data_IF_954552268425
#
_entry.id   IF_954552268425
#
_cell.length_a   1.000
_cell.length_b   1.000
_cell.length_c   1.000
_cell.angle_alpha   90.00
_cell.angle_beta   90.00
_cell.angle_gamma   90.00
#
_symmetry.space_group_name_H-M   'P 1'
#
loop_
_entity.id
_entity.type
_entity.pdbx_description
1 polymer ?
#
# COMPACT_ATOMS: atom_id res chain seq x y z
N UNK A 1 -25.48 19.57 -17.68
CA UNK A 1 -26.44 18.68 -17.58
C UNK A 1 -25.67 17.07 -18.00
N UNK A 2 -24.98 16.07 -17.21
CA UNK A 2 -25.14 16.21 -15.51
C UNK A 2 -24.09 15.73 -14.86
N UNK A 3 -23.33 16.68 -13.66
CA UNK A 3 -22.38 16.51 -13.14
C UNK A 3 -22.55 15.72 -11.79
N UNK A 4 -23.27 14.59 -11.77
CA UNK A 4 -23.46 13.85 -10.83
C UNK A 4 -23.13 12.41 -11.29
N UNK A 5 -22.27 12.35 -11.86
CA UNK A 5 -21.62 10.66 -11.99
C UNK A 5 -21.16 9.86 -11.04
N UNK A 6 -21.88 8.74 -10.87
CA UNK A 6 -21.54 7.99 -9.83
C UNK A 6 -19.96 7.76 -9.58
N UNK A 7 -19.33 8.21 -8.50
CA UNK A 7 -18.01 7.70 -8.75
C UNK A 7 -17.23 6.94 -9.05
N UNK A 8 -16.59 7.35 -9.84
CA UNK A 8 -15.68 6.27 -11.00
C UNK A 8 -14.70 5.73 -10.22
N UNK A 9 -13.64 4.63 -10.75
CA UNK A 9 -12.84 3.69 -10.03
C UNK A 9 -11.53 4.88 -9.53
N UNK A 10 -11.48 5.53 -10.78
CA UNK A 10 -10.61 6.51 -10.01
C UNK A 10 -10.23 7.09 -8.70
N UNK A 11 -12.00 7.31 -7.99
CA UNK A 11 -11.58 7.96 -6.85
C UNK A 11 -11.54 7.27 -5.65
N UNK A 12 -10.98 5.72 -5.82
CA UNK A 12 -11.08 4.76 -4.85
C UNK A 12 -9.13 4.38 -5.16
N UNK A 13 -8.87 5.32 -6.40
CA UNK A 13 -7.06 5.01 -5.97
C UNK A 13 -6.72 6.52 -5.75
N UNK A 14 -5.61 6.28 -4.48
CA UNK A 14 -4.69 7.09 -4.06
C UNK A 14 -3.19 7.27 -4.13
N UNK A 15 -2.94 7.94 -4.37
CA UNK A 15 -1.03 8.31 -3.82
C UNK A 15 -0.88 8.57 -2.68
N UNK A 16 0.14 7.75 -2.52
CA UNK A 16 0.93 7.97 -1.17
C UNK A 16 2.14 8.46 -1.19
N UNK A 17 2.64 9.73 -0.39
CA UNK A 17 3.71 10.18 -0.73
C UNK A 17 4.61 10.30 0.70
N UNK A 18 5.01 9.44 1.21
CA UNK A 18 5.90 9.12 2.45
C UNK A 18 7.47 10.07 2.58
N UNK A 19 7.55 10.64 3.43
CA UNK A 19 8.55 11.03 4.09
C UNK A 19 9.08 12.37 3.30
N UNK A 20 8.25 12.76 2.38
CA UNK A 20 8.96 13.56 1.13
C UNK A 20 9.34 14.47 1.63
N UNK A 21 11.07 15.25 1.36
CA UNK A 21 11.73 15.93 1.59
C UNK A 21 11.67 17.33 0.52
N UNK A 22 11.62 17.26 -0.53
CA UNK A 22 11.48 18.39 -1.28
C UNK A 22 9.88 18.86 -1.42
N UNK A 23 9.64 19.89 -1.11
CA UNK A 23 7.85 19.93 -1.07
C UNK A 23 7.66 20.79 -2.42
N UNK A 24 8.48 21.33 -3.52
CA UNK A 24 8.47 21.12 -4.84
C UNK A 24 8.28 19.96 -5.56
N UNK A 25 8.50 18.74 -5.01
CA UNK A 25 7.93 17.16 -5.51
C UNK A 25 6.46 16.93 -4.93
N UNK A 26 5.86 17.18 -3.86
CA UNK A 26 4.38 17.69 -3.44
C UNK A 26 4.20 17.69 -4.56
N UNK A 27 3.79 19.48 -5.09
CA UNK A 27 3.37 19.72 -5.86
C UNK A 27 2.84 19.83 -7.28
N UNK A 28 4.91 18.98 -7.89
CA UNK A 28 4.58 18.26 -9.48
C UNK A 28 4.13 16.95 -9.17
N UNK A 29 4.43 15.88 -8.19
CA UNK A 29 3.07 14.89 -7.92
C UNK A 29 1.86 15.17 -8.02
N UNK A 30 0.91 16.35 -7.39
CA UNK A 30 -0.28 17.10 -7.36
C UNK A 30 -0.61 17.50 -8.80
N UNK A 31 0.46 18.19 -9.50
CA UNK A 31 -0.08 18.30 -11.09
C UNK A 31 0.30 16.91 -11.84
N UNK A 32 0.85 15.67 -11.50
CA UNK A 32 1.04 14.52 -12.22
C UNK A 32 -0.65 14.07 -11.82
N UNK A 33 -0.95 13.69 -10.45
CA UNK A 33 -2.15 13.22 -10.21
C UNK A 33 -3.49 13.93 -11.29
N UNK A 34 -3.80 15.04 -11.32
CA UNK A 34 -4.62 16.03 -11.77
C UNK A 34 -4.64 15.79 -13.05
N UNK A 35 -3.57 15.76 -13.89
CA UNK A 35 -3.36 15.32 -15.36
C UNK A 35 -3.74 14.39 -15.48
N UNK A 36 -3.36 13.14 -14.78
CA UNK A 36 -3.90 11.66 -15.04
C UNK A 36 -5.33 11.28 -14.82
N UNK A 37 -6.31 12.37 -14.65
CA UNK A 37 -7.50 12.42 -13.80
C UNK A 37 -7.93 12.01 -12.38
N UNK A 38 -6.78 11.91 -11.79
CA UNK A 38 -6.86 11.02 -10.47
C UNK A 38 -6.77 12.26 -9.40
N UNK A 39 -7.60 12.15 -8.08
CA UNK A 39 -7.88 13.48 -7.35
C UNK A 39 -7.32 13.26 -5.72
N UNK A 40 -6.41 12.04 -5.25
CA UNK A 40 -6.70 11.53 -4.20
C UNK A 40 -5.23 11.93 -3.73
N UNK A 41 -4.39 12.53 -3.18
CA UNK A 41 -3.11 12.47 -2.34
C UNK A 41 -3.04 12.10 -1.04
N UNK A 42 -2.14 11.55 -0.26
CA UNK A 42 -1.96 11.21 1.20
C UNK A 42 -0.76 11.37 1.18
N UNK A 43 -0.66 12.27 2.32
CA UNK A 43 0.94 12.61 2.59
C UNK A 43 1.38 11.86 3.91
N UNK A 44 2.08 11.10 4.19
CA UNK A 44 3.04 10.72 5.60
C UNK A 44 4.06 11.45 6.23
N UNK A 45 4.21 12.19 7.15
CA UNK A 45 4.95 12.88 7.53
C UNK A 45 6.31 13.47 6.62
N UNK A 46 5.31 14.50 5.84
CA UNK A 46 6.42 15.19 5.23
C UNK A 46 7.10 16.35 5.32
N UNK A 47 8.41 16.33 5.68
CA UNK A 47 8.94 17.13 5.94
C UNK A 47 8.60 18.47 5.85
N UNK A 48 8.22 19.29 5.30
CA UNK A 48 8.08 20.76 4.52
C UNK A 48 6.38 20.85 3.74
N UNK A 49 5.83 20.87 4.67
CA UNK A 49 3.98 21.13 3.83
C UNK A 49 3.67 21.71 5.30
N UNK A 50 2.44 22.49 5.06
CA UNK A 50 2.15 22.73 3.68
C UNK A 50 3.55 24.00 3.25
N UNK A 51 3.77 24.63 2.59
CA UNK A 51 5.28 25.34 1.32
C UNK A 51 4.49 25.76 0.40
N UNK A 52 4.63 26.98 0.03
CA UNK A 52 4.89 27.86 -0.89
C UNK A 52 5.29 27.25 -2.47
N UNK A 53 6.24 26.47 -2.28
CA UNK A 53 6.84 25.75 -3.53
C UNK A 53 6.17 24.60 -3.92
N UNK A 54 5.48 23.71 -3.30
CA UNK A 54 4.56 22.88 -3.62
C UNK A 54 3.17 23.68 -4.00
N UNK A 55 2.86 24.59 -3.58
CA UNK A 55 1.79 25.26 -4.74
C UNK A 55 2.48 25.60 -5.85
N UNK A 56 3.63 26.35 -6.10
CA UNK A 56 4.15 27.11 -7.03
C UNK A 56 3.89 26.07 -8.47
N UNK A 57 5.01 24.58 -7.79
CA UNK A 57 4.89 23.51 -8.65
C UNK A 57 3.33 22.75 -8.74
N UNK A 58 2.28 23.11 -8.46
CA UNK A 58 1.36 22.35 -8.28
C UNK A 58 0.62 22.83 -9.79
N UNK A 59 0.91 24.08 -10.15
CA UNK A 59 0.66 24.90 -11.73
C UNK A 59 -1.11 24.30 -11.78
N UNK A 60 -1.82 24.68 -11.56
CA UNK A 60 -3.17 24.64 -11.45
C UNK A 60 -3.45 23.21 -10.60
N UNK A 61 -3.10 22.60 -10.00
CA UNK A 61 -3.71 21.45 -9.23
C UNK A 61 -3.36 21.76 -7.58
N UNK A 62 -3.88 23.02 -7.06
CA UNK A 62 -4.13 23.44 -6.09
C UNK A 62 -4.96 22.95 -5.30
N UNK A 63 -6.31 22.04 -6.04
CA UNK A 63 -7.33 21.66 -5.44
C UNK A 63 -7.23 20.34 -5.42
N UNK A 64 -6.08 19.59 -6.10
CA UNK A 64 -5.33 18.08 -5.48
C UNK A 64 -4.82 18.59 -3.89
N UNK A 65 -3.44 19.25 -3.60
CA UNK A 65 -2.90 20.15 -2.31
C UNK A 65 -3.99 19.87 -1.54
N UNK A 66 -4.83 21.23 -1.75
CA UNK A 66 -5.77 21.47 -0.52
C UNK A 66 -6.71 20.41 -0.20
N UNK A 67 -7.29 19.34 -0.92
CA UNK A 67 -7.57 17.98 -0.52
C UNK A 67 -7.00 17.08 -0.10
N UNK A 68 -5.49 17.02 0.06
CA UNK A 68 -4.50 16.30 0.88
C UNK A 68 -4.91 15.97 1.59
N UNK A 69 -5.00 15.01 2.75
CA UNK A 69 -4.96 14.67 3.67
C UNK A 69 -3.19 13.90 4.47
N UNK A 70 -2.85 14.80 5.46
CA UNK A 70 -1.54 14.53 6.25
C UNK A 70 -2.13 13.74 7.20
N UNK A 71 -0.91 12.25 7.82
CA UNK A 71 -0.99 11.36 8.56
C UNK A 71 -0.11 11.35 8.86
N UNK A 72 0.09 10.70 10.33
CA UNK A 72 1.53 10.46 10.92
C UNK A 72 2.49 8.91 10.12
N UNK A 73 1.79 8.37 10.01
CA UNK A 73 2.21 6.88 9.29
C UNK A 73 1.76 6.29 8.32
N UNK A 74 2.37 5.71 7.79
CA UNK A 74 1.78 4.88 6.82
C UNK A 74 0.85 3.74 6.57
N UNK A 75 0.70 3.28 8.09
CA UNK A 75 -0.36 2.06 8.40
C UNK A 75 -1.55 3.05 8.30
N UNK A 76 -2.22 4.33 9.42
CA UNK A 76 -3.09 5.39 8.88
C UNK A 76 -3.13 5.49 7.23
N UNK A 77 -2.66 6.07 6.50
CA UNK A 77 -2.64 6.48 5.29
C UNK A 77 -3.31 4.79 3.72
N UNK A 78 -2.93 4.01 4.55
CA UNK A 78 -3.79 2.85 4.43
C UNK A 78 -4.06 1.42 4.74
N UNK A 79 -4.85 2.07 6.09
CA UNK A 79 -5.38 1.57 6.62
C UNK A 79 -7.02 0.65 6.56
N UNK A 80 -7.51 1.78 5.63
CA UNK A 80 -8.67 1.24 4.61
C UNK A 80 -8.57 0.79 3.36
N UNK A 81 -7.48 0.38 2.53
CA UNK A 81 -7.16 -0.50 1.65
C UNK A 81 -7.36 -1.66 2.02
N UNK A 82 -7.70 -2.01 0.29
CA UNK A 82 -7.81 -3.76 0.11
C UNK A 82 -6.56 -4.14 -0.34
N UNK A 83 -6.17 -2.71 -1.28
CA UNK A 83 -4.87 -3.09 -1.79
C UNK A 83 -3.65 -1.66 -1.76
N UNK A 84 -2.27 -2.18 -1.53
CA UNK A 84 -1.40 -1.49 -1.47
C UNK A 84 -0.50 -1.75 -2.23
N UNK A 85 0.21 -0.78 -3.12
CA UNK A 85 1.50 -1.52 -4.31
C UNK A 85 2.24 -0.33 -3.86
N UNK A 86 3.46 -0.65 -3.55
CA UNK A 86 4.62 0.50 -3.02
C UNK A 86 5.95 0.30 -4.22
N UNK A 87 5.75 1.57 -4.46
CA UNK A 87 7.16 1.74 -5.60
C UNK A 87 8.55 1.93 -5.19
N UNK A 88 9.10 1.05 -5.87
CA UNK A 88 10.28 0.34 -5.15
C UNK A 88 11.47 0.59 -6.17
N UNK A 89 12.25 1.38 -6.55
CA UNK A 89 14.03 0.50 -7.55
C UNK A 89 14.50 -0.43 -7.31
N UNK A 90 14.41 -0.76 -5.53
CA UNK A 90 15.15 -2.20 -4.99
C UNK A 90 14.18 -2.88 -4.14
N UNK A 91 13.78 -3.93 -4.80
CA UNK A 91 12.99 -5.20 -3.98
C UNK A 91 13.76 -6.32 -3.10
N UNK A 92 14.97 -6.27 -3.58
CA UNK A 92 15.95 -7.52 -3.24
C UNK A 92 15.64 -7.80 -1.56
N UNK A 93 15.28 -6.89 -0.75
CA UNK A 93 15.44 -7.42 0.86
C UNK A 93 14.06 -7.87 1.23
N UNK A 94 12.62 -7.40 0.61
CA UNK A 94 11.91 -7.76 1.10
C UNK A 94 10.91 -8.62 -0.21
N UNK A 95 10.83 -9.92 -0.09
CA UNK A 95 10.28 -10.50 -0.84
C UNK A 95 8.84 -10.30 -1.91
N UNK A 96 8.38 -9.30 -2.24
CA UNK A 96 7.27 -9.02 -2.59
C UNK A 96 7.19 -9.67 -3.98
N UNK A 97 6.07 -9.73 -4.24
CA UNK A 97 5.66 -10.10 -5.95
C UNK A 97 6.14 -8.40 -6.46
N UNK A 98 7.09 -8.71 -7.73
CA UNK A 98 7.10 -7.38 -8.23
C UNK A 98 6.42 -7.37 -9.56
N UNK A 99 5.87 -6.08 -9.71
CA UNK A 99 4.69 -6.10 -10.87
C UNK A 99 5.56 -4.52 -11.48
N UNK A 100 5.55 -4.94 -13.01
CA UNK A 100 5.09 -4.01 -14.04
C UNK A 100 4.32 -2.63 -13.51
N UNK A 101 5.04 -1.48 -14.21
CA UNK A 101 3.86 -0.09 -13.65
C UNK A 101 2.23 -1.03 -14.76
N UNK A 102 2.31 -1.35 -15.67
CA UNK A 102 1.11 -1.63 -16.28
C UNK A 102 0.71 -2.44 -15.59
N UNK A 103 0.98 -3.92 -15.39
CA UNK A 103 0.67 -4.84 -14.18
C UNK A 103 -0.47 -4.00 -12.98
N UNK A 104 0.75 -3.22 -12.40
CA UNK A 104 0.12 -3.05 -11.12
C UNK A 104 -0.90 -1.86 -11.13
N UNK A 105 -0.96 -1.33 -12.11
CA UNK A 105 -2.14 -0.44 -12.93
C UNK A 105 -3.66 -1.05 -13.01
N UNK A 106 -3.38 -1.94 -13.99
CA UNK A 106 -4.07 -3.25 -14.24
C UNK A 106 -5.08 -3.98 -12.94
N UNK A 107 -4.35 -4.11 -11.53
CA UNK A 107 -4.48 -4.46 -10.29
C UNK A 107 -5.14 -3.10 -9.84
N UNK A 108 -4.87 -2.43 -9.30
CA UNK A 108 -5.42 -0.86 -9.41
C UNK A 108 -6.67 -0.48 -10.04
N UNK A 109 -6.93 -0.92 -11.08
CA UNK A 109 -8.48 -0.56 -11.88
C UNK A 109 -9.52 -1.36 -11.41
N UNK A 110 -8.50 -2.95 -11.15
CA UNK A 110 -9.39 -3.87 -11.12
C UNK A 110 -10.16 -4.13 -9.97
N UNK A 111 -9.41 -3.90 -8.52
CA UNK A 111 -9.71 -3.66 -7.64
C UNK A 111 -10.79 -2.34 -7.48
N UNK A 112 -10.44 -1.24 -7.89
CA UNK A 112 -11.40 0.06 -7.67
C UNK A 112 -12.62 0.03 -8.37
N UNK A 113 -12.70 -0.93 -9.28
CA UNK A 113 -14.13 -1.36 -9.60
C UNK A 113 -14.98 -2.48 -9.13
N UNK A 114 -14.23 -3.01 -8.70
CA UNK A 114 -14.59 -3.85 -7.26
C UNK A 114 -14.82 -3.12 -5.91
N UNK A 115 -15.19 -2.03 -5.76
CA UNK A 115 -15.11 -1.06 -4.51
C UNK A 115 -14.15 -0.82 -3.54
N UNK A 116 -12.96 -1.59 -3.77
CA UNK A 116 -11.74 -2.06 -2.95
C UNK A 116 -10.62 -0.60 -3.13
N UNK A 117 -10.82 -0.05 -1.67
CA UNK A 117 -9.95 1.39 -1.62
C UNK A 117 -8.28 1.07 -2.20
N UNK A 118 -7.79 1.30 -2.90
CA UNK A 118 -6.04 0.92 -3.54
C UNK A 118 -5.34 2.85 -3.14
N UNK A 119 -4.23 1.82 -2.54
CA UNK A 119 -2.95 3.19 -2.50
C UNK A 119 -1.52 2.78 -3.34
N UNK A 120 -1.18 3.61 -3.90
CA UNK A 120 -0.27 3.85 -4.54
C UNK A 120 0.80 4.84 -4.09
N UNK A 121 2.07 3.42 -3.22
CA UNK A 121 3.15 4.26 -2.03
C UNK A 121 4.11 4.32 -2.33
N UNK A 122 4.92 5.64 -2.66
CA UNK A 122 5.78 6.08 -3.06
C UNK A 122 6.68 6.56 -1.94
N UNK A 123 7.58 6.30 -1.95
CA UNK A 123 8.67 6.77 -0.70
C UNK A 123 10.09 8.25 -0.86
N UNK A 124 10.53 8.40 -0.39
CA UNK A 124 11.95 9.23 0.27
C UNK A 124 12.44 9.02 -0.78
N UNK A 125 12.87 11.07 -1.64
CA UNK A 125 13.20 10.55 -2.89
C UNK A 125 14.86 10.17 -3.10
N UNK A 126 15.62 10.31 -1.51
CA UNK A 126 16.98 9.40 -1.41
C UNK A 126 16.79 7.83 -1.23
N UNK A 127 15.87 7.11 -0.24
CA UNK A 127 16.02 5.95 0.58
C UNK A 127 14.91 5.15 -0.20
N UNK A 128 14.05 5.46 -0.59
CA UNK A 128 12.81 4.80 -1.18
C UNK A 128 12.20 4.92 0.15
N UNK A 129 11.35 3.55 0.21
CA UNK A 129 10.52 3.11 1.27
C UNK A 129 11.41 2.25 2.15
N UNK A 130 11.39 2.35 3.29
CA UNK A 130 11.39 1.42 4.46
C UNK A 130 11.42 0.14 4.57
N UNK A 131 12.35 -0.87 5.42
CA UNK A 131 11.59 -2.44 5.12
C UNK A 131 10.54 -2.47 5.50
N UNK A 132 10.12 -1.80 6.61
CA UNK A 132 8.90 -1.87 7.99
C UNK A 132 7.36 -1.40 6.51
N UNK A 133 7.83 0.09 5.72
CA UNK A 133 6.60 0.45 4.69
C UNK A 133 6.36 -0.76 3.86
N UNK A 134 7.38 -0.95 2.94
CA UNK A 134 7.64 -2.31 2.17
C UNK A 134 6.76 -3.59 2.73
N UNK A 135 6.59 -3.95 4.40
CA UNK A 135 6.21 -4.99 4.84
C UNK A 135 4.58 -4.53 4.65
N UNK A 136 3.78 -3.45 4.66
CA UNK A 136 2.58 -2.88 4.33
C UNK A 136 1.85 -2.80 3.23
N UNK A 137 2.89 -3.21 2.30
CA UNK A 137 2.22 -3.75 0.69
C UNK A 137 2.48 -4.97 0.40
N UNK A 138 1.10 -5.05 -0.51
CA UNK A 138 0.63 -6.27 -1.11
C UNK A 138 1.55 -6.66 -2.22
N UNK A 139 2.31 -5.87 -2.90
CA UNK A 139 3.55 -5.82 -3.81
C UNK A 139 4.03 -4.97 -4.21
N UNK A 140 5.51 -5.19 -4.42
CA UNK A 140 6.60 -3.71 -5.22
C UNK A 140 5.95 -3.63 -6.63
N UNK A 141 6.05 -2.23 -6.91
CA UNK A 141 6.15 -1.82 -8.59
C UNK A 141 7.76 -1.48 -8.57
N UNK A 142 7.90 -2.24 -9.56
CA UNK A 142 9.20 -1.51 -10.26
C UNK A 142 9.06 -1.07 -11.61
N UNK A 143 9.63 0.50 -12.13
CA UNK A 143 9.22 1.24 -12.92
C UNK A 143 10.94 0.28 -13.77
N UNK A 144 11.05 0.08 -14.96
CA UNK A 144 11.86 -0.28 -15.93
C UNK A 144 12.39 1.07 -16.17
N UNK A 145 13.69 1.54 -15.41
CA UNK A 145 14.44 2.10 -15.94
C UNK A 145 16.32 2.23 -16.38
N UNK A 146 16.94 2.48 -17.02
CA UNK A 146 18.74 2.71 -16.92
C UNK A 146 19.31 1.68 -16.20
N UNK A 147 19.76 0.59 -16.21
CA UNK A 147 20.52 -0.08 -15.19
C UNK A 147 21.26 1.09 -14.41
N UNK A 148 21.97 1.50 -15.23
CA UNK A 148 22.73 2.06 -14.27
C UNK A 148 22.65 3.61 -13.81
N UNK A 149 21.49 4.08 -14.03
CA UNK A 149 20.76 5.71 -13.35
C UNK A 149 19.51 5.18 -13.16
N UNK A 150 18.75 4.23 -12.45
CA UNK A 150 17.57 3.67 -11.92
C UNK A 150 16.94 4.31 -11.30
N UNK A 151 17.48 5.73 -10.35
CA UNK A 151 16.68 6.44 -9.43
C UNK A 151 15.68 7.30 -10.20
N UNK A 152 14.32 7.63 -10.48
CA UNK A 152 14.17 8.35 -10.91
C UNK A 152 13.30 9.71 -9.78
N UNK A 153 13.09 10.65 -10.27
CA UNK A 153 12.31 11.80 -9.08
C UNK A 153 10.96 11.05 -8.79
N UNK A 154 11.04 11.71 -7.44
CA UNK A 154 9.48 11.29 -7.10
C UNK A 154 8.21 11.67 -8.03
N UNK A 155 8.47 13.10 -8.52
CA UNK A 155 7.15 13.40 -9.23
C UNK A 155 6.89 12.68 -10.79
N UNK A 156 8.51 12.22 -11.13
CA UNK A 156 8.34 11.62 -12.56
C UNK A 156 7.80 9.66 -12.21
N UNK A 157 8.17 9.18 -11.18
CA UNK A 157 7.90 8.55 -10.76
C UNK A 157 5.91 8.15 -10.79
N UNK A 158 5.41 9.14 -9.67
CA UNK A 158 4.46 9.52 -9.53
C UNK A 158 3.72 9.54 -11.16
N UNK A 159 4.37 10.65 -12.27
CA UNK A 159 3.36 10.48 -13.19
C UNK A 159 3.85 9.06 -14.06
N UNK A 160 4.88 8.12 -14.54
CA UNK A 160 4.39 6.78 -14.93
C UNK A 160 3.59 6.39 -14.75
N UNK A 161 3.09 5.83 -13.33
CA UNK A 161 1.81 4.92 -12.51
C UNK A 161 0.57 5.65 -12.73
N UNK A 162 0.67 7.16 -12.82
CA UNK A 162 -0.89 7.36 -12.39
C UNK A 162 -1.03 7.78 -14.28
N UNK A 163 -0.16 7.70 -15.32
CA UNK A 163 -0.27 7.32 -16.65
C UNK A 163 -0.77 5.86 -17.28
N UNK A 164 -0.07 5.20 -16.18
CA UNK A 164 -0.37 3.94 -16.94
C UNK A 164 -2.31 3.33 -16.03
N UNK A 165 -2.30 3.82 -14.99
CA UNK A 165 -3.58 4.12 -14.47
C UNK A 165 -4.89 4.58 -15.33
N UNK A 166 -4.36 5.82 -16.04
CA UNK A 166 -5.20 6.41 -16.63
C UNK A 166 -5.44 5.62 -17.70
N UNK A 167 -4.33 4.70 -18.82
CA UNK A 167 -4.91 4.09 -19.49
C UNK A 167 -5.72 2.78 -19.35
N UNK A 168 -5.65 2.26 -18.08
CA UNK A 168 -6.28 1.29 -17.20
C UNK A 168 -7.53 1.64 -17.17
N UNK A 169 -7.90 2.66 -16.86
CA UNK A 169 -8.80 3.67 -16.32
C UNK A 169 -9.91 3.86 -18.01
N UNK A 170 -9.17 4.07 -18.63
CA UNK A 170 -9.65 4.41 -20.67
C UNK A 170 -9.87 2.89 -20.81
N UNK A 171 -9.63 2.12 -20.44
CA UNK A 171 -9.72 0.67 -21.20
C UNK A 171 -8.59 0.45 -22.38
N UNK A 172 -7.72 1.44 -22.54
CA UNK A 172 -6.74 1.60 -23.23
C UNK A 172 -5.65 0.76 -22.55
N UNK A 173 -5.46 -0.28 -22.05
CA UNK A 173 -3.95 -0.77 -21.09
C UNK A 173 -3.48 -1.79 -22.37
N UNK A 174 -3.94 -2.47 -23.87
CA UNK A 174 -3.47 -2.53 -24.85
C UNK A 174 -2.24 -3.86 -24.96
N UNK A 175 -2.75 -4.63 -25.42
CA UNK A 175 -2.09 -5.93 -25.92
C UNK A 175 -1.74 -7.06 -24.86
N UNK A 176 -1.37 -8.30 -25.49
CA UNK A 176 -1.86 -9.81 -23.92
C UNK A 176 -2.31 -9.39 -22.71
N UNK A 177 -2.85 -10.20 -21.81
CA UNK A 177 -4.24 -10.01 -20.60
C UNK A 177 -2.64 -10.18 -19.59
N UNK A 178 -2.65 -8.24 -18.72
CA UNK A 178 -2.03 -8.31 -18.21
C UNK A 178 -1.79 -9.27 -16.95
N UNK A 179 -0.60 -9.46 -16.70
CA UNK A 179 0.00 -10.31 -15.49
C UNK A 179 -0.67 -9.68 -13.97
N UNK A 180 -1.72 -9.53 -14.07
CA UNK A 180 -2.14 -8.70 -12.73
C UNK A 180 -2.03 -9.64 -11.83
N UNK A 181 -2.66 -9.16 -10.25
CA UNK A 181 -2.84 -9.93 -9.13
C UNK A 181 -3.70 -10.60 -9.67
N UNK A 182 -3.80 -11.96 -9.37
CA UNK A 182 -5.13 -12.44 -9.38
C UNK A 182 -6.25 -11.75 -8.51
N UNK A 183 -7.63 -11.74 -9.29
CA UNK A 183 -8.85 -10.59 -8.60
C UNK A 183 -8.28 -10.90 -7.02
N UNK A 184 -8.47 -9.98 -6.20
CA UNK A 184 -8.35 -9.82 -4.92
C UNK A 184 -9.74 -10.75 -4.23
N UNK A 185 -10.30 -11.52 -3.34
CA UNK A 185 -11.51 -11.73 -3.06
C UNK A 185 -12.26 -10.49 -2.89
N UNK A 186 -13.05 -10.19 -4.01
CA UNK A 186 -14.58 -9.24 -3.51
C UNK A 186 -14.71 -8.36 -2.04
N UNK A 187 -14.90 -9.49 -0.56
CA UNK A 187 -14.85 -9.94 0.29
C UNK A 187 -13.93 -9.53 1.34
N UNK A 188 -12.46 -9.21 0.54
CA UNK A 188 -11.35 -9.32 1.34
C UNK A 188 -11.40 -8.28 2.43
N UNK A 189 -10.70 -8.18 3.25
CA UNK A 189 -10.70 -7.99 4.68
C UNK A 189 -9.58 -6.06 4.41
N UNK A 190 -9.88 -5.00 5.05
CA UNK A 190 -8.69 -3.81 4.90
C UNK A 190 -8.09 -4.32 5.05
N UNK A 191 -6.93 -3.20 4.84
CA UNK A 191 -5.29 -3.68 5.66
C UNK A 191 -5.40 -3.68 6.92
N UNK A 192 -6.18 -2.46 7.72
CA UNK A 192 -6.27 -2.57 9.28
C UNK A 192 -6.91 -3.60 9.95
N UNK A 193 -7.24 -4.58 9.66
CA UNK A 193 -8.16 -5.96 10.10
C UNK A 193 -6.73 -6.91 10.05
N UNK A 194 -5.95 -6.75 8.47
CA UNK A 194 -5.24 -8.04 8.83
C UNK A 194 -3.89 -7.19 9.58
N UNK A 195 -3.63 -6.25 9.91
CA UNK A 195 -2.56 -6.23 11.39
C UNK A 195 -3.24 -6.50 12.56
N UNK A 196 -4.30 -6.12 12.76
CA UNK A 196 -4.65 -6.28 13.96
C UNK A 196 -5.21 -8.35 14.00
N UNK A 197 -5.01 -8.95 12.87
CA UNK A 197 -4.86 -10.29 12.96
C UNK A 197 -3.58 -10.48 13.10
N UNK A 198 -2.11 -9.99 12.63
CA UNK A 198 -1.40 -10.48 13.12
C UNK A 198 -0.45 -9.54 13.97
N UNK A 199 -1.09 -8.42 14.91
CA UNK A 199 -0.70 -8.22 15.88
C UNK A 199 -0.82 -9.26 16.99
N UNK A 200 -2.27 -9.91 16.96
CA UNK A 200 -2.95 -11.26 17.84
C UNK A 200 -1.93 -12.34 17.29
N UNK A 201 -1.39 -12.19 15.91
CA UNK A 201 -0.78 -13.42 15.76
C UNK A 201 0.69 -13.87 16.58
N UNK A 202 1.19 -12.27 16.29
CA UNK A 202 2.33 -12.56 16.82
C UNK A 202 2.67 -12.35 18.26
N UNK A 203 1.72 -12.10 19.11
CA UNK A 203 1.39 -11.92 20.35
C UNK A 203 1.53 -13.54 20.74
N UNK A 204 0.24 -14.17 20.15
CA UNK A 204 0.15 -15.81 20.15
C UNK A 204 1.34 -16.46 20.31
N UNK A 205 2.62 -16.50 18.88
CA UNK A 205 3.78 -17.03 19.16
C UNK A 205 4.42 -16.57 20.13
N UNK A 206 4.20 -15.52 20.60
CA UNK A 206 5.29 -15.72 22.23
C UNK A 206 4.70 -16.37 23.07
N UNK A 207 3.46 -15.94 23.04
CA UNK A 207 2.69 -16.99 24.22
C UNK A 207 2.89 -18.53 24.04
N UNK A 208 3.09 -18.89 23.03
CA UNK A 208 3.11 -20.39 22.75
C UNK A 208 4.67 -20.80 23.28
N UNK A 209 5.82 -20.04 23.05
CA UNK A 209 7.45 -19.88 23.02
C UNK A 209 7.05 -20.79 21.45
N UNK A 210 7.11 -20.16 20.34
CA UNK A 210 7.13 -21.04 18.86
C UNK A 210 8.73 -20.91 18.61
N UNK A 211 9.39 -19.30 19.12
CA UNK A 211 10.47 -18.66 18.90
C UNK A 211 11.75 -19.43 19.42
N UNK A 212 11.34 -20.40 20.42
CA UNK A 212 12.31 -21.25 21.36
C UNK A 212 14.00 -20.50 21.14
N UNK A 213 13.92 -18.88 21.51
CA UNK A 213 14.99 -18.27 21.13
C UNK A 213 15.50 -17.53 19.98
N UNK A 214 14.91 -18.15 18.63
CA UNK A 214 14.96 -17.85 17.79
C UNK A 214 14.54 -16.09 17.56
N UNK A 215 15.08 -15.16 16.68
CA UNK A 215 14.41 -14.44 15.82
C UNK A 215 13.15 -14.03 15.70
N UNK A 216 11.88 -13.55 16.00
CA UNK A 216 10.31 -13.37 15.72
C UNK A 216 10.55 -13.28 14.22
N UNK A 217 11.30 -11.94 13.79
CA UNK A 217 10.56 -11.49 12.74
C UNK A 217 10.63 -12.26 11.43
N UNK A 218 11.62 -13.17 11.77
CA UNK A 218 12.01 -14.53 10.15
C UNK A 218 10.48 -15.23 10.30
N UNK A 219 10.08 -15.35 11.26
CA UNK A 219 8.35 -16.11 11.04
C UNK A 219 7.70 -15.26 10.56
N UNK A 220 7.29 -13.96 11.26
CA UNK A 220 6.45 -13.58 10.98
C UNK A 220 6.25 -12.43 9.67
N UNK A 221 7.11 -12.57 9.38
CA UNK A 221 7.68 -12.09 7.71
C UNK A 221 6.47 -13.31 6.72
N UNK A 222 7.24 -14.09 6.46
CA UNK A 222 6.63 -15.63 6.33
C UNK A 222 5.52 -15.53 6.14
N UNK A 223 4.76 -15.55 8.20
CA UNK A 223 3.19 -15.70 8.12
C UNK A 223 2.32 -14.43 6.78
N UNK A 224 3.03 -12.94 7.42
CA UNK A 224 2.36 -12.44 6.61
C UNK A 224 2.01 -11.95 5.19
N UNK A 225 3.07 -12.52 4.50
CA UNK A 225 3.21 -12.93 2.88
C UNK A 225 1.86 -14.31 2.69
N UNK A 226 1.99 -15.17 3.28
CA UNK A 226 1.70 -16.15 3.36
C UNK A 226 -0.65 -15.80 2.92
N UNK A 227 -0.60 -14.90 4.12
CA UNK A 227 -1.91 -14.59 4.55
C UNK A 227 -2.23 -13.17 3.77
N UNK A 228 -1.34 -12.10 3.45
CA UNK A 228 -1.43 -11.39 2.88
C UNK A 228 -2.13 -11.85 1.05
N UNK A 229 -1.31 -12.78 0.62
CA UNK A 229 -1.94 -13.76 -0.86
C UNK A 229 -3.06 -14.10 -1.16
N UNK A 230 -3.41 -14.91 0.23
CA UNK A 230 -4.72 -15.46 0.30
C UNK A 230 -6.37 -14.36 -0.11
N UNK A 231 -5.95 -13.35 0.53
CA UNK A 231 -7.34 -12.65 -0.08
C UNK A 231 -8.37 -12.78 1.37
N UNK A 232 -7.88 -12.84 2.32
CA UNK A 232 -8.99 -13.54 3.49
C UNK A 232 -9.94 -12.66 3.72
N UNK A 233 -11.37 -13.29 3.67
CA UNK A 233 -12.40 -12.85 4.20
C UNK A 233 -12.41 -12.40 5.60
N UNK A 234 -13.70 -11.55 6.04
CA UNK A 234 -14.29 -11.18 7.42
C UNK A 234 -14.65 -13.04 7.97
N UNK A 235 -15.05 -13.41 7.20
CA UNK A 235 -15.47 -14.68 8.03
C UNK A 235 -14.22 -15.78 8.35
N UNK A 236 -13.03 -15.74 7.11
CA UNK A 236 -11.58 -16.37 7.72
C UNK A 236 -11.17 -15.53 8.66
N UNK A 237 -11.00 -14.31 8.62
CA UNK A 237 -10.16 -13.57 9.34
C UNK A 237 -10.72 -14.01 11.45
N UNK A 238 -11.84 -14.17 11.49
CA UNK A 238 -12.96 -14.08 12.49
C UNK A 238 -12.26 -15.97 13.21
N UNK A 239 -12.46 -16.75 12.00
CA UNK A 239 -12.24 -17.88 12.41
C UNK A 239 -10.86 -18.27 12.91
N UNK A 240 -9.87 -17.42 12.43
CA UNK A 240 -8.49 -17.66 12.61
C UNK A 240 -8.14 -16.68 13.99
N UNK A 241 -8.73 -15.43 14.43
CA UNK A 241 -8.34 -15.10 15.18
C UNK A 241 -9.22 -15.86 16.78
N UNK A 242 -10.21 -16.52 16.37
CA UNK A 242 -10.60 -17.89 17.42
C UNK A 242 -9.91 -18.33 17.70
N UNK A 243 -8.92 -19.32 16.54
CA UNK A 243 -8.12 -20.48 16.77
C UNK A 243 -7.19 -19.58 18.26
N UNK A 244 -6.62 -18.33 17.21
CA UNK A 244 -5.40 -17.85 18.17
C UNK A 244 -5.84 -17.40 19.75
N UNK A 245 -7.20 -16.88 19.73
CA UNK A 245 -7.38 -16.90 21.29
C UNK A 245 -7.75 -18.10 21.91
N UNK A 246 -8.01 -19.02 21.64
CA UNK A 246 -8.33 -20.35 22.20
C UNK A 246 -6.56 -21.08 22.56
N UNK A 247 -5.67 -20.75 21.68
CA UNK A 247 -4.19 -21.22 21.67
C UNK A 247 -3.58 -20.24 23.13
N UNK A 248 -3.88 -19.09 23.23
CA UNK A 248 -2.97 -17.87 23.47
C UNK A 248 -4.15 -18.50 24.99
N UNK A 249 -5.38 -19.08 25.17
CA UNK A 249 -5.97 -18.96 26.42
C UNK A 249 -5.51 -20.77 26.83
N UNK A 250 -5.37 -20.98 26.20
CA UNK A 250 -4.59 -22.80 26.50
C UNK A 250 -3.03 -22.40 27.47
N UNK A 251 -1.71 -21.56 26.79
CA UNK A 251 -0.87 -21.17 26.95
C UNK A 251 -1.01 -20.82 28.23
N UNK A 252 -1.45 -19.69 28.59
CA UNK A 252 -1.97 -19.49 29.72
C UNK A 252 -2.24 -20.18 30.99
N UNK A 253 -3.10 -20.98 30.81
CA UNK A 253 -3.48 -22.35 31.79
C UNK A 253 -2.50 -23.24 32.01
N UNK A 254 -1.24 -23.52 31.04
CA UNK A 254 -0.12 -24.31 31.15
C UNK A 254 0.74 -23.63 31.80
N UNK A 255 1.05 -22.08 31.58
CA UNK A 255 1.72 -21.51 32.97
C UNK A 255 1.29 -21.63 34.29
N UNK A 256 0.37 -20.99 34.38
CA UNK A 256 -0.52 -21.32 35.81
C UNK A 256 0.19 -22.60 36.44
N UNK A 257 -0.44 -23.40 35.22
CA UNK A 257 0.02 -24.93 36.17
C UNK A 257 1.46 -25.49 36.56
N UNK A 258 2.41 -24.67 35.97
CA UNK A 258 3.78 -24.81 36.22
C UNK A 258 4.53 -23.49 37.50
N UNK A 259 3.40 -22.57 37.36
CA UNK A 259 4.05 -21.66 38.45
C UNK A 259 3.28 -22.11 39.94
N UNK A 260 2.69 -23.48 39.63
CA UNK A 260 1.68 -23.65 41.15
C UNK A 260 2.88 -24.98 41.97
#
# INVERSE_FOLDING_TARGET
>A
MDTATAAGPATRIRIVLVGTQHPGNIGSAARAIKTMGLHRLVLVAPQKYPHNEADMMAAGAEDVLNAAVEVATLAEAVADCRLVLGCTARSRRVQLRELRPRDAAASAHSEAVAGGEVALVFGRERTGLENEELQLCHAAVHIPANPDYSSLNLAAAVQVLSYEVRLALLGEAGGDAPAALAPVNPDAVPHAELEGFFGQLADTLEDIDFHKGRAPDSAMRKLRRLFVRTGLDQKEVRLLRGILADAQRMARLATDRNGG
#
